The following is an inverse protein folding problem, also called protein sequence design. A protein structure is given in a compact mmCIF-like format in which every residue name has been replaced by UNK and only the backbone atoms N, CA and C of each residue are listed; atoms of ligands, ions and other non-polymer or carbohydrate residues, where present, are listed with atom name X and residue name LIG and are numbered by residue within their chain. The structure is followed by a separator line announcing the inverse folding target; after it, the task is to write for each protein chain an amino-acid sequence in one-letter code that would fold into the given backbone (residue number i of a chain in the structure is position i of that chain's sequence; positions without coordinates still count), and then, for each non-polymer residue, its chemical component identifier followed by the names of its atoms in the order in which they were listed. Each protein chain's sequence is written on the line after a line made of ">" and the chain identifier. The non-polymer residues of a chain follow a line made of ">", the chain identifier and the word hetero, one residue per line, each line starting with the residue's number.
data_IF_218050525308
#
_entry.id   IF_218050525308
#
_cell.length_a   1.000
_cell.length_b   1.000
_cell.length_c   1.000
_cell.angle_alpha   90.00
_cell.angle_beta   90.00
_cell.angle_gamma   90.00
#
_symmetry.space_group_name_H-M   'P 1'
#
loop_
_entity.id
_entity.type
_entity.pdbx_description
1 polymer ?
#
# COMPACT_ATOMS: atom_id res chain seq x y z
N UNK A 1 30.84 0.84 11.46
CA UNK A 1 30.92 2.16 10.74
C UNK A 1 29.58 2.83 11.18
N UNK A 2 29.29 4.12 11.39
CA UNK A 2 27.97 4.02 12.20
C UNK A 2 27.15 5.06 10.76
N UNK A 3 25.95 5.21 11.13
CA UNK A 3 24.54 5.74 10.06
C UNK A 3 25.17 7.13 9.27
N UNK A 4 25.57 7.68 10.89
CA UNK A 4 26.85 9.55 10.22
C UNK A 4 27.82 9.37 9.46
N UNK A 5 28.62 8.09 10.20
CA UNK A 5 30.11 8.37 9.42
C UNK A 5 29.54 7.81 7.32
N UNK A 6 28.41 6.96 7.63
CA UNK A 6 28.41 6.25 6.41
C UNK A 6 27.63 7.73 5.31
N UNK A 7 26.59 8.04 5.79
CA UNK A 7 25.86 8.99 4.88
C UNK A 7 27.04 10.06 4.67
N UNK A 8 27.80 10.65 5.68
CA UNK A 8 28.66 11.78 5.31
C UNK A 8 30.13 11.38 4.39
N UNK A 9 30.74 9.88 4.43
CA UNK A 9 31.47 9.63 3.16
C UNK A 9 30.42 9.73 1.86
N UNK A 10 29.35 8.87 1.94
CA UNK A 10 28.69 9.04 0.89
C UNK A 10 28.29 9.89 0.21
N UNK A 11 28.53 11.09 1.56
CA UNK A 11 28.01 12.41 0.49
C UNK A 11 29.22 12.91 -0.24
N UNK A 12 30.25 12.85 0.40
CA UNK A 12 31.77 13.70 0.32
C UNK A 12 32.01 12.80 -1.07
N UNK A 13 31.89 11.57 -1.43
CA UNK A 13 31.83 10.69 -2.88
C UNK A 13 31.36 11.11 -3.77
N UNK A 14 29.84 11.42 -3.91
CA UNK A 14 29.14 11.85 -4.41
C UNK A 14 29.09 12.89 -4.84
N UNK A 15 30.15 13.91 -3.98
CA UNK A 15 30.19 15.39 -4.49
C UNK A 15 31.44 15.23 -5.75
N UNK A 16 32.10 14.27 -5.40
CA UNK A 16 33.40 14.20 -6.28
C UNK A 16 32.94 13.81 -7.04
N UNK A 17 32.07 12.98 -7.16
CA UNK A 17 31.95 12.43 -8.53
C UNK A 17 30.76 12.90 -9.75
N UNK A 18 30.75 14.52 -8.82
CA UNK A 18 29.69 15.29 -9.48
C UNK A 18 28.34 14.93 -9.75
N UNK A 19 27.60 14.13 -8.91
CA UNK A 19 26.43 13.59 -9.34
C UNK A 19 25.38 14.59 -8.92
N UNK A 20 24.31 14.79 -9.78
CA UNK A 20 23.65 16.20 -9.73
C UNK A 20 22.11 15.78 -8.54
N UNK A 21 21.93 14.48 -8.07
CA UNK A 21 21.08 14.69 -6.99
C UNK A 21 21.56 13.77 -6.01
N UNK A 22 22.69 14.27 -6.03
CA UNK A 22 23.21 14.01 -4.46
C UNK A 22 22.54 14.16 -3.08
N UNK A 23 21.68 14.60 -2.88
CA UNK A 23 20.51 15.03 -1.56
C UNK A 23 19.41 13.77 -1.33
N UNK A 24 18.51 13.74 -2.70
CA UNK A 24 17.68 12.87 -3.01
C UNK A 24 17.91 11.29 -2.73
N UNK A 25 19.83 11.08 -3.51
CA UNK A 25 20.39 9.74 -2.91
C UNK A 25 20.54 9.47 -1.67
N UNK A 26 21.27 10.86 -0.79
CA UNK A 26 21.53 10.53 0.73
C UNK A 26 20.18 10.14 1.28
N UNK A 27 18.77 10.88 1.11
CA UNK A 27 17.75 11.15 1.56
C UNK A 27 17.38 9.58 1.47
N UNK A 28 17.15 8.86 0.22
CA UNK A 28 16.68 7.30 0.31
C UNK A 28 17.91 6.22 1.19
N UNK A 29 19.15 6.45 1.27
CA UNK A 29 19.68 6.09 2.76
C UNK A 29 19.69 5.61 3.21
N UNK A 30 19.57 6.85 3.75
CA UNK A 30 18.74 7.54 5.28
C UNK A 30 18.12 7.30 5.81
N UNK A 31 16.84 6.85 5.09
CA UNK A 31 15.45 6.42 4.79
C UNK A 31 15.77 4.82 4.92
N UNK A 32 16.85 4.04 3.95
CA UNK A 32 17.01 2.52 4.28
C UNK A 32 17.44 2.60 5.66
N UNK A 33 18.30 3.01 5.86
CA UNK A 33 18.94 2.48 7.74
C UNK A 33 17.93 3.11 8.70
N UNK A 34 16.86 4.04 8.21
CA UNK A 34 15.75 4.09 9.21
C UNK A 34 14.95 2.67 9.02
N UNK A 35 14.70 2.13 8.18
CA UNK A 35 13.81 1.32 7.74
C UNK A 35 14.28 -0.16 8.48
N UNK A 36 16.09 -0.37 8.34
CA UNK A 36 16.65 -1.49 8.83
C UNK A 36 16.86 -1.17 10.63
N UNK A 37 17.14 -0.35 10.80
CA UNK A 37 16.78 -0.34 12.27
C UNK A 37 15.74 -0.58 13.27
N UNK A 38 14.65 0.36 12.40
CA UNK A 38 13.46 -0.43 12.94
C UNK A 38 13.02 -1.98 12.67
N UNK A 39 13.65 -2.87 12.09
CA UNK A 39 13.30 -4.19 11.73
C UNK A 39 14.68 -4.83 12.44
N UNK A 40 15.67 -4.50 13.70
CA UNK A 40 16.33 -4.75 14.50
C UNK A 40 17.67 -4.75 14.35
N UNK A 41 18.24 -4.55 12.45
CA UNK A 41 19.43 -4.43 12.24
C UNK A 41 20.52 -3.52 13.08
N UNK A 42 21.70 -3.74 13.19
CA UNK A 42 22.58 -2.87 13.80
C UNK A 42 22.99 -2.04 12.75
N UNK A 43 23.79 -0.81 13.03
CA UNK A 43 24.08 0.78 11.78
C UNK A 43 25.19 -0.16 11.42
N UNK A 44 25.80 -0.80 12.16
CA UNK A 44 27.21 -1.55 11.25
C UNK A 44 26.89 -2.78 10.48
N UNK A 45 25.82 -4.00 10.47
CA UNK A 45 25.07 -4.57 9.43
C UNK A 45 24.82 -3.94 8.52
N UNK A 46 23.77 -2.92 8.72
CA UNK A 46 23.39 -2.22 7.32
C UNK A 46 24.26 -1.94 6.66
N UNK A 47 25.45 -0.68 7.17
CA UNK A 47 26.41 -0.32 6.45
C UNK A 47 27.50 -1.51 5.97
N UNK A 48 27.72 -2.36 6.07
CA UNK A 48 28.51 -3.87 5.66
C UNK A 48 27.28 -4.17 4.37
N UNK A 49 26.29 -4.39 4.96
CA UNK A 49 25.09 -5.13 3.39
C UNK A 49 25.64 -4.33 2.10
N UNK A 50 25.46 -2.62 2.41
CA UNK A 50 24.99 -1.93 1.50
C UNK A 50 26.40 -1.72 1.03
N UNK A 51 27.60 -1.98 1.24
CA UNK A 51 29.07 -1.73 0.46
C UNK A 51 29.26 -0.62 0.81
N UNK A 52 30.57 -0.59 0.45
CA UNK A 52 31.39 0.43 0.37
C UNK A 52 31.13 1.80 -0.31
N UNK A 53 30.78 3.32 0.48
CA UNK A 53 29.82 4.82 -0.14
C UNK A 53 30.72 4.92 -1.49
N UNK A 54 32.10 5.08 -1.44
CA UNK A 54 32.63 5.14 -3.08
C UNK A 54 32.29 4.23 -4.13
N UNK A 55 32.49 2.51 -3.91
CA UNK A 55 31.57 1.98 -5.24
C UNK A 55 30.22 2.65 -5.40
N UNK A 56 29.55 3.05 -4.36
CA UNK A 56 27.86 3.34 -4.57
C UNK A 56 28.14 4.79 -5.14
N UNK A 57 28.45 5.61 -4.79
CA UNK A 57 29.15 7.30 -5.68
C UNK A 57 29.14 6.54 -6.81
N UNK A 58 30.37 5.92 -7.00
CA UNK A 58 31.18 5.62 -9.00
C UNK A 58 30.02 4.46 -9.53
N UNK A 59 28.78 4.17 -9.16
CA UNK A 59 27.27 3.76 -9.67
C UNK A 59 26.16 4.45 -10.48
N UNK A 60 26.58 5.31 -9.41
CA UNK A 60 25.79 6.97 -9.73
C UNK A 60 26.48 8.06 -10.68
N UNK A 61 28.10 7.99 -10.39
CA UNK A 61 28.88 8.57 -11.10
C UNK A 61 28.76 7.78 -12.86
N UNK A 62 27.84 8.30 -13.92
CA UNK A 62 27.39 8.37 -15.09
C UNK A 62 28.98 7.97 -15.40
N UNK A 63 28.38 6.41 -16.87
CA UNK A 63 29.82 5.78 -17.15
C UNK A 63 30.23 7.13 -18.76
N UNK A 64 31.18 7.34 -18.09
CA UNK A 64 32.10 8.14 -18.70
C UNK A 64 32.14 7.86 -20.48
N UNK A 65 30.94 7.74 -21.50
CA UNK A 65 30.87 7.15 -22.57
C UNK A 65 29.87 6.28 -23.59
N UNK A 66 28.57 7.35 -22.76
CA UNK A 66 27.09 7.37 -23.86
C UNK A 66 27.48 8.63 -24.84
N UNK A 67 28.10 8.17 -25.10
CA UNK A 67 28.19 8.98 -27.15
C UNK A 67 27.01 9.85 -27.35
N UNK A 68 26.97 11.43 -27.34
CA UNK A 68 25.31 11.83 -27.97
C UNK A 68 24.90 10.96 -28.89
N UNK A 69 23.78 10.44 -28.33
CA UNK A 69 22.74 9.28 -29.70
C UNK A 69 22.48 10.52 -30.94
N UNK A 70 22.90 10.52 -31.94
CA UNK A 70 22.31 11.06 -33.63
C UNK A 70 20.85 11.48 -33.02
N UNK A 71 20.98 12.95 -33.56
CA UNK A 71 19.55 13.40 -33.36
C UNK A 71 18.33 12.51 -33.88
N UNK A 72 18.12 11.93 -34.67
CA UNK A 72 17.34 10.72 -35.27
C UNK A 72 16.56 9.98 -34.07
N UNK A 73 17.58 9.15 -34.00
CA UNK A 73 17.60 8.05 -32.58
C UNK A 73 16.87 8.59 -31.01
N UNK A 74 17.53 9.86 -30.99
CA UNK A 74 16.66 10.68 -29.80
C UNK A 74 15.25 11.01 -30.32
N UNK A 75 14.79 11.32 -31.78
CA UNK A 75 12.95 11.26 -31.80
C UNK A 75 12.48 10.67 -31.84
N UNK A 76 12.79 9.19 -32.13
CA UNK A 76 12.35 7.92 -32.17
C UNK A 76 12.41 7.17 -30.75
N UNK A 77 13.43 7.37 -29.56
CA UNK A 77 13.33 7.68 -28.30
C UNK A 77 11.84 7.85 -27.57
N UNK A 78 11.67 9.23 -27.45
CA UNK A 78 11.21 10.43 -27.48
C UNK A 78 9.81 9.92 -27.96
N UNK A 79 9.15 9.65 -29.11
CA UNK A 79 8.29 9.47 -29.40
C UNK A 79 7.42 8.28 -28.97
N UNK A 80 8.60 6.72 -28.70
CA UNK A 80 8.04 5.71 -28.15
C UNK A 80 7.94 6.00 -26.31
N UNK A 81 9.03 6.66 -26.14
CA UNK A 81 8.55 6.94 -24.60
C UNK A 81 6.82 7.64 -24.12
N UNK A 82 6.64 8.72 -25.42
CA UNK A 82 5.43 9.59 -25.57
C UNK A 82 3.99 8.50 -25.81
N UNK A 83 4.30 7.36 -26.09
CA UNK A 83 3.00 6.44 -26.73
C UNK A 83 3.11 5.67 -25.33
N UNK A 84 4.11 4.93 -24.87
CA UNK A 84 4.12 4.17 -23.65
C UNK A 84 3.54 5.32 -22.39
N UNK A 85 3.99 6.44 -22.35
CA UNK A 85 3.37 7.36 -21.50
C UNK A 85 2.15 7.39 -21.49
N UNK A 86 0.91 7.86 -22.93
CA UNK A 86 0.28 7.52 -22.71
C UNK A 86 -0.76 6.37 -21.76
N UNK A 87 -0.50 5.32 -22.53
CA UNK A 87 -0.62 3.85 -22.07
C UNK A 87 -0.42 3.73 -20.30
N UNK A 88 0.73 4.16 -19.89
CA UNK A 88 1.21 4.21 -18.48
C UNK A 88 -0.12 4.71 -17.74
N UNK A 89 -0.46 5.92 -18.45
CA UNK A 89 -1.53 7.35 -17.71
C UNK A 89 -2.81 6.10 -17.90
N UNK A 90 -3.21 6.46 -19.19
CA UNK A 90 -4.35 5.28 -18.51
C UNK A 90 -4.55 3.98 -17.56
N UNK A 91 -3.68 3.18 -17.51
CA UNK A 91 -3.52 2.50 -16.21
C UNK A 91 -3.44 2.85 -15.14
N UNK A 92 -2.54 3.88 -14.97
CA UNK A 92 -2.68 4.74 -13.32
C UNK A 92 -4.22 5.34 -13.39
N UNK A 93 -4.66 5.86 -14.67
CA UNK A 93 -6.06 6.62 -14.40
C UNK A 93 -6.99 5.39 -13.70
N UNK A 94 -7.30 4.19 -14.51
CA UNK A 94 -7.42 2.91 -14.30
C UNK A 94 -7.75 2.19 -12.67
N UNK A 95 -6.49 2.29 -12.40
CA UNK A 95 -5.77 2.22 -10.64
C UNK A 95 -6.21 3.09 -9.89
N UNK A 96 -6.21 4.11 -10.26
CA UNK A 96 -6.85 5.46 -9.10
C UNK A 96 -8.12 5.37 -9.34
N UNK A 97 -8.77 5.00 -10.08
CA UNK A 97 -10.70 4.95 -9.78
C UNK A 97 -10.90 4.15 -9.31
N UNK A 98 -10.23 2.38 -9.28
CA UNK A 98 -10.46 1.32 -8.76
C UNK A 98 -9.88 1.81 -6.94
N UNK A 99 -9.13 2.83 -6.87
CA UNK A 99 -8.22 2.93 -5.53
C UNK A 99 -9.62 3.82 -4.71
N UNK A 100 -10.57 4.83 -5.95
CA UNK A 100 -11.74 5.61 -5.11
C UNK A 100 -12.83 4.80 -5.19
N UNK A 101 -12.81 3.51 -6.00
CA UNK A 101 -14.05 2.68 -5.21
C UNK A 101 -13.58 2.14 -4.51
N UNK A 102 -12.95 1.76 -4.16
CA UNK A 102 -12.59 1.22 -2.75
C UNK A 102 -12.67 2.00 -1.71
N UNK A 103 -12.13 3.34 -1.72
CA UNK A 103 -12.48 3.72 -0.60
C UNK A 103 -14.42 4.27 -0.45
N UNK A 104 -15.21 4.26 -1.77
CA UNK A 104 -16.36 4.64 -1.67
C UNK A 104 -17.01 2.87 -1.20
N UNK A 105 -16.41 2.34 -1.45
CA UNK A 105 -17.23 0.53 -1.02
C UNK A 105 -16.97 0.60 0.80
N UNK A 106 -15.74 0.79 0.88
CA UNK A 106 -15.24 1.12 2.39
C UNK A 106 -16.70 2.00 3.71
N UNK A 107 -17.67 2.55 2.79
CA UNK A 107 -18.42 3.79 3.36
C UNK A 107 -19.38 2.45 3.48
N UNK A 108 -19.72 1.75 2.65
CA UNK A 108 -21.18 0.93 2.86
C UNK A 108 -21.30 -0.06 4.13
N UNK A 109 -20.21 -0.87 4.37
CA UNK A 109 -20.24 -1.69 6.19
C UNK A 109 -20.28 -0.86 7.29
N UNK A 110 -19.65 0.74 6.88
CA UNK A 110 -19.82 1.69 8.05
C UNK A 110 -21.53 1.67 8.04
N UNK A 111 -22.26 1.92 6.95
CA UNK A 111 -23.52 2.58 7.11
C UNK A 111 -24.21 1.60 7.62
N UNK A 112 -24.14 0.45 6.91
CA UNK A 112 -24.98 -1.19 7.46
C UNK A 112 -24.61 -1.47 8.88
N UNK A 113 -23.47 -1.22 9.01
CA UNK A 113 -22.89 -1.17 10.65
C UNK A 113 -23.48 -0.82 11.72
N UNK A 114 -23.78 0.74 11.46
CA UNK A 114 -24.22 1.74 12.25
C UNK A 114 -25.79 1.18 12.62
N UNK A 115 -26.25 1.07 11.13
CA UNK A 115 -27.63 0.63 11.45
C UNK A 115 -28.18 -0.82 12.12
N UNK A 116 -27.54 -1.18 11.57
CA UNK A 116 -27.70 -2.69 12.42
C UNK A 116 -27.15 -2.44 14.34
N UNK A 117 -26.47 -2.02 14.41
CA UNK A 117 -25.91 -1.68 16.21
C UNK A 117 -26.73 -1.01 16.46
N UNK A 118 -27.79 0.01 16.04
CA UNK A 118 -29.21 1.35 16.13
C UNK A 118 -29.91 0.21 16.43
N UNK A 119 -30.30 -0.96 15.56
CA UNK A 119 -31.21 -1.48 15.94
C UNK A 119 -32.21 -0.82 14.62
N UNK A 120 -31.90 -0.16 13.73
CA UNK A 120 -32.51 0.20 12.47
C UNK A 120 -32.45 -0.11 11.75
N UNK A 121 -33.59 -0.66 10.59
CA UNK A 121 -33.35 -1.37 9.40
C UNK A 121 -34.46 -0.52 7.88
N UNK A 122 -33.83 0.96 7.98
CA UNK A 122 -34.18 2.16 7.28
C UNK A 122 -34.02 1.61 5.93
N UNK A 123 -33.34 0.75 5.32
CA UNK A 123 -32.79 0.45 3.72
C UNK A 123 -33.53 -0.84 3.34
N UNK A 124 -33.87 -1.35 4.70
CA UNK A 124 -34.48 -2.84 4.09
C UNK A 124 -33.92 -3.88 3.59
N UNK A 125 -32.36 -3.63 3.33
CA UNK A 125 -31.24 -4.35 2.60
C UNK A 125 -31.32 -5.54 3.73
N UNK A 126 -30.84 -5.27 5.03
CA UNK A 126 -30.68 -6.30 5.99
C UNK A 126 -31.25 -7.31 6.05
N UNK A 127 -31.48 -8.29 5.81
CA UNK A 127 -32.55 -9.71 6.17
C UNK A 127 -32.53 -9.75 7.72
N UNK A 128 -34.08 -10.04 8.33
CA UNK A 128 -34.19 -9.94 9.74
C UNK A 128 -33.41 -10.85 10.75
N UNK A 129 -33.09 -10.43 11.72
CA UNK A 129 -32.04 -11.03 12.55
C UNK A 129 -32.09 -10.78 13.94
N UNK A 130 -32.04 -11.56 14.95
CA UNK A 130 -32.54 -11.26 16.49
C UNK A 130 -31.20 -10.00 16.87
N UNK A 131 -31.67 -9.10 17.65
CA UNK A 131 -30.78 -7.87 17.98
C UNK A 131 -29.34 -8.60 17.96
N UNK A 132 -29.15 -9.23 18.97
CA UNK A 132 -27.97 -9.67 19.23
C UNK A 132 -26.92 -10.26 18.31
N UNK A 133 -27.55 -10.54 17.05
CA UNK A 133 -27.12 -11.42 16.04
C UNK A 133 -26.59 -10.24 15.56
N UNK A 134 -27.65 -8.73 15.25
CA UNK A 134 -27.34 -7.50 14.25
C UNK A 134 -26.36 -7.35 14.90
N UNK A 135 -26.18 -6.97 16.50
CA UNK A 135 -25.13 -6.10 16.74
C UNK A 135 -23.35 -6.45 16.43
N UNK A 136 -23.00 -7.92 16.51
CA UNK A 136 -22.21 -8.77 16.07
C UNK A 136 -21.62 -8.24 14.78
N UNK A 137 -22.67 -8.74 13.75
CA UNK A 137 -22.77 -8.82 12.30
C UNK A 137 -22.40 -6.99 12.42
N UNK A 138 -23.03 -6.08 13.12
CA UNK A 138 -22.48 -4.92 12.88
C UNK A 138 -20.80 -4.19 13.13
N UNK A 139 -20.51 -4.92 14.06
CA UNK A 139 -19.11 -4.51 14.79
C UNK A 139 -18.50 -5.46 13.62
N UNK A 140 -18.47 -6.53 13.12
CA UNK A 140 -18.13 -7.01 12.07
C UNK A 140 -17.42 -6.33 10.87
N UNK A 141 -18.65 -5.49 10.20
CA UNK A 141 -19.01 -4.89 9.31
C UNK A 141 -18.17 -3.66 9.07
N UNK A 142 -18.05 -3.13 10.55
CA UNK A 142 -17.16 -1.99 11.16
C UNK A 142 -15.65 -2.46 10.99
N UNK A 143 -15.65 -3.29 11.02
CA UNK A 143 -13.95 -4.20 11.01
C UNK A 143 -13.26 -4.18 9.31
N UNK A 144 -14.74 -4.48 8.90
CA UNK A 144 -14.27 -4.97 7.38
C UNK A 144 -14.36 -3.50 6.33
N UNK A 145 -15.10 -2.54 7.13
CA UNK A 145 -14.85 -1.21 6.73
C UNK A 145 -13.18 -0.84 6.66
N UNK A 146 -12.86 -0.87 8.19
CA UNK A 146 -11.38 -0.71 8.08
C UNK A 146 -10.58 -1.25 7.41
N UNK A 147 -10.65 -2.28 6.94
CA UNK A 147 -9.77 -3.53 6.31
C UNK A 147 -9.86 -3.13 5.21
N UNK A 148 -10.73 -2.74 4.76
CA UNK A 148 -10.54 -1.91 2.98
C UNK A 148 -10.71 -1.12 2.89
N UNK A 149 -10.60 0.18 4.41
CA UNK A 149 -9.57 1.39 3.71
C UNK A 149 -8.48 1.46 3.86
N UNK A 150 -7.75 0.17 4.66
CA UNK A 150 -5.89 0.33 4.88
C UNK A 150 -5.77 -0.75 3.72
N UNK A 151 -6.28 -0.67 2.90
CA UNK A 151 -6.45 -2.20 1.83
C UNK A 151 -6.06 -0.60 0.76
N UNK A 152 -7.06 0.28 0.66
CA UNK A 152 -7.38 1.26 -0.22
C UNK A 152 -5.84 2.35 -0.27
N UNK A 153 -5.53 2.27 1.23
CA UNK A 153 -4.48 3.45 1.68
C UNK A 153 -3.04 2.72 1.38
N UNK A 154 -2.98 1.36 1.02
CA UNK A 154 -1.86 0.65 0.87
C UNK A 154 -1.51 0.24 -1.13
N UNK A 155 -3.03 0.35 -1.60
CA UNK A 155 -2.92 0.63 -2.83
C UNK A 155 -2.99 1.76 -3.47
N UNK A 156 -3.11 2.71 -2.97
CA UNK A 156 -2.97 4.34 -2.91
C UNK A 156 -1.30 4.86 -3.08
N UNK A 157 -0.12 3.68 -2.00
CA UNK A 157 0.85 4.28 -1.86
C UNK A 157 1.95 3.56 -2.92
N UNK A 158 1.66 2.08 -3.56
CA UNK A 158 1.96 1.86 -4.83
C UNK A 158 1.99 2.05 -5.72
N UNK A 159 0.29 2.72 -5.98
CA UNK A 159 0.33 3.64 -7.19
C UNK A 159 1.39 4.79 -7.41
N UNK A 160 1.84 5.67 -5.72
CA UNK A 160 2.36 6.88 -6.08
C UNK A 160 3.96 6.11 -6.40
N UNK A 161 4.14 4.69 -5.79
CA UNK A 161 5.60 4.25 -6.14
C UNK A 161 5.53 3.92 -7.48
N UNK A 162 4.67 3.61 -8.32
CA UNK A 162 4.79 3.20 -9.32
C UNK A 162 5.19 4.21 -10.22
N UNK A 163 3.99 5.17 -10.35
CA UNK A 163 4.09 6.58 -11.26
C UNK A 163 5.92 7.10 -10.75
N UNK A 164 6.11 7.25 -9.81
CA UNK A 164 7.39 7.53 -9.32
C UNK A 164 9.07 7.04 -10.31
N UNK A 165 8.62 4.96 -10.10
CA UNK A 165 9.57 4.77 -10.91
C UNK A 165 9.48 4.56 -11.94
N UNK A 166 8.51 4.79 -12.63
CA UNK A 166 8.10 5.07 -14.27
C UNK A 166 8.96 6.30 -14.31
N UNK A 167 8.15 7.37 -13.58
CA UNK A 167 8.85 8.90 -14.02
C UNK A 167 10.54 8.67 -13.92
N UNK A 168 11.16 7.98 -12.63
CA UNK A 168 12.68 7.94 -13.28
C UNK A 168 13.29 7.18 -13.99
N UNK A 169 12.82 5.99 -14.70
CA UNK A 169 12.62 5.33 -15.60
C UNK A 169 12.90 6.05 -17.21
N UNK A 170 12.06 6.96 -16.86
CA UNK A 170 12.03 7.87 -18.42
C UNK A 170 12.74 8.92 -18.13
N UNK A 171 13.49 9.35 -17.15
CA UNK A 171 14.72 10.35 -16.99
C UNK A 171 15.70 9.58 -17.26
N UNK A 172 16.36 8.43 -16.94
CA UNK A 172 17.59 7.61 -16.88
C UNK A 172 17.66 7.19 -18.65
N UNK A 173 16.84 6.92 -19.11
CA UNK A 173 16.61 7.01 -20.67
C UNK A 173 16.66 8.00 -21.34
N UNK A 174 16.21 8.99 -20.82
CA UNK A 174 16.74 10.23 -22.06
C UNK A 174 17.87 10.43 -21.22
N UNK A 175 18.47 9.99 -20.99
CA UNK A 175 19.88 10.21 -20.42
C UNK A 175 20.35 12.06 -19.51
N UNK A 176 19.19 11.96 -18.82
CA UNK A 176 19.36 13.33 -18.24
C UNK A 176 20.52 13.56 -16.77
N UNK A 177 20.29 11.77 -16.08
CA UNK A 177 21.12 11.51 -14.87
C UNK A 177 20.66 9.87 -14.92
N UNK A 178 21.80 9.37 -13.94
CA UNK A 178 21.68 7.22 -13.63
C UNK A 178 21.10 7.68 -12.33
N UNK A 179 19.89 7.84 -12.11
CA UNK A 179 19.07 7.91 -10.77
C UNK A 179 18.93 6.35 -10.44
N UNK A 180 19.05 5.81 -9.30
CA UNK A 180 19.24 4.36 -9.11
C UNK A 180 17.63 4.11 -9.14
N UNK A 181 17.55 2.93 -9.23
CA UNK A 181 16.19 2.32 -9.50
C UNK A 181 15.36 2.40 -7.76
N UNK A 182 13.97 2.83 -7.59
CA UNK A 182 13.50 2.41 -6.65
C UNK A 182 13.21 1.48 -6.23
N UNK A 183 12.79 1.24 -5.04
CA UNK A 183 12.32 -0.05 -4.45
C UNK A 183 10.87 -0.52 -5.45
N UNK A 184 10.38 -1.18 -5.56
CA UNK A 184 9.22 -1.73 -5.62
C UNK A 184 8.10 -1.76 -4.46
N UNK A 185 8.48 -1.81 -3.18
CA UNK A 185 7.52 -1.71 -2.18
C UNK A 185 7.22 -0.49 -1.56
N UNK A 186 5.74 -0.44 -1.54
CA UNK A 186 6.00 1.53 -0.77
C UNK A 186 6.68 2.11 -0.20
N UNK A 187 6.86 3.15 0.42
CA UNK A 187 8.46 3.27 1.57
C UNK A 187 7.22 4.27 1.95
N UNK A 188 6.89 3.54 3.68
CA UNK A 188 5.80 4.17 4.80
C UNK A 188 6.79 4.77 5.94
N UNK A 189 6.83 6.00 6.17
CA UNK A 189 7.28 6.42 7.04
C UNK A 189 6.98 4.64 8.70
N UNK A 190 8.39 4.68 9.46
CA UNK A 190 8.10 3.46 10.44
C UNK A 190 7.18 3.63 11.50
N UNK A 191 6.75 4.37 12.21
CA UNK A 191 5.45 4.83 12.83
C UNK A 191 4.34 4.87 11.95
N UNK A 192 3.95 5.08 10.51
CA UNK A 192 2.83 5.06 9.95
C UNK A 192 2.68 3.35 9.64
N UNK A 193 3.53 2.78 9.23
CA UNK A 193 3.67 1.16 8.96
C UNK A 193 3.57 0.93 9.67
N UNK A 194 3.95 0.78 11.64
CA UNK A 194 3.77 0.38 12.47
C UNK A 194 2.53 0.20 12.75
N UNK A 195 1.92 1.29 12.73
CA UNK A 195 0.36 1.82 13.12
C UNK A 195 -0.83 0.93 12.41
N UNK A 196 -0.42 0.86 10.62
CA UNK A 196 -1.56 0.66 9.29
C UNK A 196 -1.07 -0.82 10.21
N UNK A 197 -0.15 -1.84 10.33
CA UNK A 197 -0.18 -2.95 10.79
C UNK A 197 -0.95 -3.59 11.75
N UNK A 198 -1.22 -3.02 13.04
CA UNK A 198 -1.64 -3.26 13.91
C UNK A 198 -3.03 -2.79 14.24
N UNK A 199 -3.66 -1.53 13.08
CA UNK A 199 -4.68 -1.64 13.03
C UNK A 199 -5.49 -2.33 11.76
N UNK A 200 -4.79 -2.74 10.88
CA UNK A 200 -5.37 -4.26 10.16
C UNK A 200 -5.31 -5.19 11.05
N UNK A 201 -4.30 -6.07 11.55
CA UNK A 201 -4.17 -6.94 12.29
C UNK A 201 -5.44 -7.03 13.74
N UNK A 202 -5.86 -6.09 14.09
CA UNK A 202 -6.95 -6.05 15.08
C UNK A 202 -8.07 -5.80 14.63
N UNK A 203 -8.40 -4.86 13.55
CA UNK A 203 -9.60 -5.50 12.55
C UNK A 203 -9.81 -6.83 11.90
N UNK A 204 -8.88 -7.45 11.14
CA UNK A 204 -8.72 -8.64 11.07
C UNK A 204 -9.46 -9.37 12.01
N UNK A 205 -8.85 -9.42 13.31
CA UNK A 205 -9.13 -10.56 14.54
C UNK A 205 -10.46 -10.20 14.92
N UNK A 206 -10.77 -9.02 15.54
CA UNK A 206 -12.45 -8.83 15.66
C UNK A 206 -13.52 -9.23 14.17
N UNK A 207 -12.97 -8.90 12.86
CA UNK A 207 -13.45 -9.51 11.79
C UNK A 207 -13.94 -11.18 12.53
N UNK A 208 -12.73 -11.63 12.47
CA UNK A 208 -12.95 -13.08 12.23
C UNK A 208 -13.42 -13.66 13.98
N UNK A 209 -13.46 -12.92 14.46
CA UNK A 209 -13.88 -13.55 15.72
C UNK A 209 -15.27 -12.68 15.92
N UNK A 210 -15.77 -12.27 15.36
CA UNK A 210 -16.96 -11.59 15.00
C UNK A 210 -17.60 -12.42 14.03
N UNK A 211 -17.23 -13.44 12.82
CA UNK A 211 -17.49 -14.30 12.02
C UNK A 211 -17.81 -15.14 13.00
N UNK A 212 -17.17 -15.89 13.76
CA UNK A 212 -17.02 -17.26 14.18
C UNK A 212 -18.34 -17.07 15.62
N UNK A 213 -18.39 -15.85 16.70
CA UNK A 213 -19.02 -15.33 17.10
C UNK A 213 -20.90 -15.27 16.73
N UNK A 214 -20.74 -14.67 15.84
CA UNK A 214 -21.95 -14.13 15.33
C UNK A 214 -22.76 -15.38 14.33
N UNK A 215 -22.18 -16.39 13.82
CA UNK A 215 -22.36 -17.75 13.39
C UNK A 215 -23.11 -18.93 14.86
N UNK A 216 -21.89 -18.74 15.32
CA UNK A 216 -22.76 -19.33 16.94
C UNK A 216 -23.93 -19.04 17.28
N UNK A 217 -23.90 -17.64 17.81
CA UNK A 217 -25.30 -17.08 18.33
C UNK A 217 -26.19 -17.19 17.39
N UNK A 218 -26.60 -17.28 15.95
CA UNK A 218 -27.40 -17.42 15.20
C UNK A 218 -27.57 -18.88 15.36
N UNK A 219 -26.74 -19.68 15.40
CA UNK A 219 -27.29 -20.88 15.32
C UNK A 219 -27.61 -21.71 16.71
N UNK A 220 -27.15 -21.21 17.55
CA UNK A 220 -27.98 -21.10 18.89
C UNK A 220 -29.46 -20.87 19.29
N UNK A 221 -29.72 -19.61 18.33
CA UNK A 221 -30.75 -18.84 18.47
C UNK A 221 -31.90 -19.85 17.39
N UNK A 222 -31.43 -20.22 16.60
CA UNK A 222 -32.13 -21.23 15.39
C UNK A 222 -32.40 -22.30 15.75
N UNK A 223 -31.53 -22.44 16.80
CA UNK A 223 -30.90 -24.40 16.74
C UNK A 223 -30.53 -25.21 15.53
N UNK A 224 -30.30 -24.96 14.37
CA UNK A 224 -30.12 -25.00 13.51
C UNK A 224 -28.53 -24.61 12.79
N UNK A 225 -27.95 -25.49 12.26
CA UNK A 225 -26.70 -25.13 11.59
C UNK A 225 -27.13 -24.24 10.48
N UNK A 226 -28.14 -24.69 9.56
CA UNK A 226 -28.12 -23.66 8.48
C UNK A 226 -29.42 -22.25 9.02
N UNK A 227 -28.88 -21.05 9.96
CA UNK A 227 -30.29 -20.37 10.37
C UNK A 227 -30.34 -19.56 9.61
N UNK A 228 -29.61 -19.42 8.06
CA UNK A 228 -30.45 -18.38 7.09
C UNK A 228 -31.34 -18.98 6.48
N UNK A 229 -31.85 -20.39 6.73
CA UNK A 229 -32.99 -20.86 6.38
C UNK A 229 -34.13 -20.51 7.40
N UNK A 230 -33.81 -20.96 8.94
CA UNK A 230 -34.62 -20.68 9.46
C UNK A 230 -35.04 -19.37 9.96
N UNK A 231 -34.05 -18.35 9.62
CA UNK A 231 -34.78 -16.60 9.63
C UNK A 231 -34.90 -16.41 7.87
N UNK A 232 -35.43 -17.05 7.46
CA UNK A 232 -35.98 -16.91 5.96
C UNK A 232 -35.47 -16.04 4.79
N UNK A 233 -34.01 -15.54 5.55
CA UNK A 233 -32.84 -15.44 3.92
C UNK A 233 -32.86 -16.15 3.02
N UNK A 234 -32.70 -15.07 1.68
CA UNK A 234 -32.34 -15.91 0.25
C UNK A 234 -33.77 -16.02 0.29
N UNK A 235 -34.80 -15.75 0.35
CA UNK A 235 -36.00 -16.62 -0.20
C UNK A 235 -36.54 -17.78 0.17
N UNK A 236 -36.29 -18.47 1.30
CA UNK A 236 -37.06 -19.52 2.33
C UNK A 236 -37.87 -18.94 3.20
N UNK A 237 -38.76 -19.75 3.30
CA UNK A 237 -39.77 -19.24 4.36
C UNK A 237 -39.10 -19.29 5.89
N UNK A 238 -39.59 -18.48 6.61
CA UNK A 238 -38.92 -18.25 8.50
C UNK A 238 -39.83 -19.54 8.84
N UNK A 239 -39.29 -19.81 9.45
CA UNK A 239 -39.27 -20.80 10.62
C UNK A 239 -39.54 -20.39 12.03
N UNK A 240 -38.75 -19.14 12.32
CA UNK A 240 -38.49 -18.76 13.60
C UNK A 240 -38.98 -17.24 13.42
N UNK A 241 -39.70 -17.01 14.41
CA UNK A 241 -40.11 -15.26 15.02
C UNK A 241 -39.91 -14.97 15.86
#
# INVERSE_FOLDING_TARGET
>A
MTKQEYLNELKSELNKNVVADADDILGEYEQHFLFKLADGFSEEEIAAKLGAPAQIALQFAGIPGEKKAKGGKKFFLVLWLTIIGIFEAMLYGAFLSFIVALFCASLVPVALGVELIAGLNYLNILPPMPYSGAIIFGIKLLAASVILAVFAIYCLAYLKQMVRASLRWRKNLLGAEALPLLPMSPQFKPKTRRALRSILLWAVLIFAIGFVAGYAILAIYTQSFGFWHALGWFGYPATVY
#
